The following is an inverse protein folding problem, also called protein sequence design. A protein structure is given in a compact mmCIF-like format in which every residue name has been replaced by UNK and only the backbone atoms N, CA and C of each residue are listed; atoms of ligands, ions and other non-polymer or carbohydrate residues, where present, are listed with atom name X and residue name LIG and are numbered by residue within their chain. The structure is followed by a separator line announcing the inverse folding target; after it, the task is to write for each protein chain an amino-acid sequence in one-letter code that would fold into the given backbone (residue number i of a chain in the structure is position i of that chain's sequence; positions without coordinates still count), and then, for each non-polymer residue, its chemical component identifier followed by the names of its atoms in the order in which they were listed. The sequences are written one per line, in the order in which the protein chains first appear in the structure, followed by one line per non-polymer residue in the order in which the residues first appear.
data_IF_700573521236
#
_entry.id   IF_700573521236
#
_cell.length_a   1.000
_cell.length_b   1.000
_cell.length_c   1.000
_cell.angle_alpha   90.00
_cell.angle_beta   90.00
_cell.angle_gamma   90.00
#
_symmetry.space_group_name_H-M   'P 1'
#
loop_
_entity.id
_entity.type
_entity.pdbx_description
1 polymer ?
#
# COMPACT_ATOMS: atom_id res chain seq x y z
N UNK A 1 15.76 1.53 19.27
CA UNK A 1 14.85 2.43 18.92
C UNK A 1 13.65 1.39 19.32
N UNK A 2 12.43 1.83 19.79
CA UNK A 2 11.23 0.44 20.57
C UNK A 2 10.67 -0.10 19.08
N UNK A 3 10.43 0.79 18.01
CA UNK A 3 9.59 0.61 16.97
C UNK A 3 10.82 -1.12 16.47
N UNK A 4 12.23 -0.64 16.31
CA UNK A 4 13.15 -1.90 15.39
C UNK A 4 13.52 -2.92 16.28
N UNK A 5 13.51 -2.53 17.68
CA UNK A 5 13.41 -3.92 18.56
C UNK A 5 12.43 -4.73 18.26
N UNK A 6 12.87 -5.70 18.09
CA UNK A 6 12.48 -7.37 18.10
C UNK A 6 11.86 -7.79 16.61
N UNK A 7 12.60 -6.34 15.86
CA UNK A 7 11.30 -6.60 14.08
C UNK A 7 12.82 -7.13 13.48
N UNK A 8 12.53 -7.67 12.25
CA UNK A 8 13.22 -7.81 11.04
C UNK A 8 13.01 -7.03 9.72
N UNK A 9 14.06 -6.92 9.18
CA UNK A 9 14.10 -6.34 8.17
C UNK A 9 12.96 -6.30 7.00
N UNK A 10 12.08 -5.60 6.44
CA UNK A 10 11.23 -6.02 5.03
C UNK A 10 11.98 -6.42 4.14
N UNK A 11 13.08 -6.02 3.76
CA UNK A 11 14.20 -6.63 2.87
C UNK A 11 14.58 -8.25 3.16
N UNK A 12 14.64 -8.79 4.43
CA UNK A 12 14.52 -9.86 4.46
C UNK A 12 13.32 -10.70 4.28
N UNK A 13 12.28 -10.32 4.10
CA UNK A 13 10.98 -11.26 3.69
C UNK A 13 10.74 -11.13 2.35
N UNK A 14 11.02 -10.17 1.57
CA UNK A 14 10.83 -9.50 0.28
C UNK A 14 11.77 -9.46 -0.74
N UNK A 15 12.17 -9.81 -1.59
CA UNK A 15 12.26 -9.31 -3.15
C UNK A 15 11.25 -8.03 -3.51
N UNK A 16 12.19 -7.05 -4.24
CA UNK A 16 11.29 -6.09 -4.97
C UNK A 16 11.91 -5.57 -5.93
N UNK A 17 10.89 -4.94 -6.88
CA UNK A 17 11.06 -4.76 -8.62
C UNK A 17 9.84 -3.37 -8.46
N UNK A 18 10.06 -3.01 -9.66
CA UNK A 18 8.77 -2.01 -10.52
C UNK A 18 8.38 -2.56 -11.25
N UNK A 19 7.51 -1.76 -11.82
CA UNK A 19 6.16 -2.43 -12.87
C UNK A 19 6.84 -1.90 -14.55
N UNK A 20 6.28 -2.03 -15.42
CA UNK A 20 6.39 -1.74 -16.53
C UNK A 20 6.48 -0.54 -17.25
N UNK A 21 7.93 0.10 -17.58
CA UNK A 21 8.28 1.65 -17.43
C UNK A 21 7.52 2.17 -18.52
N UNK A 22 6.70 2.92 -18.67
CA UNK A 22 6.03 3.20 -19.58
C UNK A 22 5.29 4.19 -18.59
N UNK A 23 4.39 5.08 -19.71
CA UNK A 23 3.84 6.69 -19.47
C UNK A 23 2.15 6.31 -19.33
N UNK A 24 1.21 6.61 -18.26
CA UNK A 24 0.10 6.60 -17.95
C UNK A 24 -0.88 6.49 -18.81
N UNK A 25 -0.63 7.11 -19.79
CA UNK A 25 -0.89 7.76 -20.84
C UNK A 25 -0.88 7.00 -22.42
N UNK A 26 0.23 5.76 -22.10
CA UNK A 26 0.92 4.91 -23.23
C UNK A 26 -0.46 4.10 -23.81
N UNK A 27 0.04 4.04 -25.49
CA UNK A 27 -1.55 3.44 -26.30
C UNK A 27 -1.57 2.17 -25.90
N UNK A 28 -0.40 1.49 -24.97
CA UNK A 28 -0.51 0.13 -25.22
C UNK A 28 -1.80 0.04 -23.84
N UNK A 29 -1.99 0.72 -22.84
CA UNK A 29 -3.10 0.68 -21.90
C UNK A 29 -4.14 1.06 -22.45
N UNK A 30 -5.29 0.48 -22.24
CA UNK A 30 -7.01 0.93 -22.52
C UNK A 30 -8.04 0.30 -21.07
N UNK A 31 -9.01 0.72 -21.01
CA UNK A 31 -9.99 0.23 -20.40
C UNK A 31 -10.51 -0.75 -20.48
N UNK A 32 -10.48 -1.22 -21.99
CA UNK A 32 -11.17 -2.40 -22.21
C UNK A 32 -10.51 -3.50 -23.03
N UNK A 33 -9.70 -3.43 -24.06
CA UNK A 33 -8.57 -3.81 -24.78
C UNK A 33 -7.43 -4.07 -23.94
N UNK A 34 -6.54 -5.31 -24.18
CA UNK A 34 -5.66 -5.79 -23.69
C UNK A 34 -5.19 -7.50 -23.40
N UNK A 35 -4.25 -7.58 -23.07
CA UNK A 35 -3.77 -9.50 -22.92
C UNK A 35 -3.87 -9.46 -21.32
N UNK A 36 -3.46 -8.50 -20.80
CA UNK A 36 -3.07 -8.54 -19.20
C UNK A 36 -4.08 -7.80 -18.20
N UNK A 37 -4.50 -8.19 -17.22
CA UNK A 37 -4.88 -6.64 -16.30
C UNK A 37 -3.72 -5.97 -16.04
N UNK A 38 -3.81 -4.04 -15.63
CA UNK A 38 -2.85 -3.36 -15.50
C UNK A 38 -3.23 -2.48 -14.39
N UNK A 39 -2.31 -2.14 -13.83
CA UNK A 39 -2.45 -1.44 -12.50
C UNK A 39 -2.19 -0.13 -12.59
N UNK A 40 -2.35 1.01 -12.86
CA UNK A 40 -1.84 2.30 -12.68
C UNK A 40 -1.79 2.72 -11.37
N UNK A 41 -1.36 3.82 -11.03
CA UNK A 41 -1.19 4.20 -9.46
C UNK A 41 -2.28 4.96 -8.93
N UNK A 42 -3.11 5.49 -10.01
CA UNK A 42 -4.56 5.55 -9.61
C UNK A 42 -5.90 3.95 -8.83
N UNK A 43 -5.46 3.17 -9.18
CA UNK A 43 -5.66 2.02 -9.07
C UNK A 43 -5.50 1.07 -7.57
N UNK A 44 -4.55 1.90 -7.60
CA UNK A 44 -3.90 1.46 -5.66
C UNK A 44 -4.26 2.14 -4.62
N UNK A 45 -5.13 2.14 -3.71
CA UNK A 45 -5.30 2.15 -2.19
C UNK A 45 -4.99 1.44 -1.28
N UNK A 46 -4.61 1.57 -0.12
CA UNK A 46 -4.90 0.74 1.24
C UNK A 46 -6.01 -0.36 1.12
N UNK A 47 -5.50 -1.44 0.89
CA UNK A 47 -6.19 -2.71 1.40
C UNK A 47 -6.88 -3.42 -0.13
N UNK A 48 -7.35 -2.17 -1.21
CA UNK A 48 -7.43 -2.53 -2.27
C UNK A 48 -7.11 -2.34 -3.87
N UNK A 49 -7.49 -3.00 -4.45
CA UNK A 49 -7.08 -2.79 -6.54
C UNK A 49 -8.29 -2.20 -7.18
N UNK A 50 -8.44 -1.42 -7.71
CA UNK A 50 -9.00 -1.20 -9.03
C UNK A 50 -8.69 -1.25 -10.05
N UNK A 51 -9.15 -2.40 -10.90
CA UNK A 51 -8.09 -2.89 -11.93
C UNK A 51 -8.80 -2.84 -12.58
N UNK A 52 -8.86 -1.15 -13.60
CA UNK A 52 -10.04 -0.54 -14.76
C UNK A 52 -8.92 -0.57 -15.86
N UNK A 53 -7.61 -0.41 -15.91
CA UNK A 53 -7.49 -1.23 -17.28
C UNK A 53 -6.72 -2.39 -17.31
N UNK A 54 -5.96 -3.05 -18.67
CA UNK A 54 -5.47 -3.90 -19.17
C UNK A 54 -4.66 -3.40 -19.89
N UNK A 55 -3.38 -4.18 -19.94
CA UNK A 55 -2.00 -3.68 -21.41
C UNK A 55 -1.98 -4.60 -22.21
N UNK A 56 -1.88 -4.56 -23.33
CA UNK A 56 -1.04 -4.76 -24.71
C UNK A 56 0.17 -5.06 -24.53
N UNK A 57 0.86 -6.72 -24.90
CA UNK A 57 1.94 -6.88 -24.57
C UNK A 57 2.51 -6.97 -25.89
N UNK A 58 3.94 -7.21 -25.83
CA UNK A 58 4.87 -6.43 -26.98
C UNK A 58 4.39 -5.94 -28.01
N UNK A 59 3.68 -4.55 -27.65
CA UNK A 59 3.43 -3.42 -28.19
C UNK A 59 5.18 -2.95 -29.18
N UNK A 60 4.88 -2.31 -30.34
CA UNK A 60 6.03 -2.17 -31.10
C UNK A 60 7.00 -1.11 -30.38
N UNK A 61 6.33 -0.25 -29.68
CA UNK A 61 6.72 1.37 -29.01
C UNK A 61 7.33 0.75 -27.80
N UNK A 62 7.08 -0.10 -27.11
CA UNK A 62 7.51 -0.55 -25.95
C UNK A 62 8.81 -1.82 -25.99
N UNK A 63 10.19 -1.50 -26.16
CA UNK A 63 11.09 -2.36 -25.64
C UNK A 63 10.69 -3.56 -24.89
N UNK A 64 11.20 -4.63 -25.19
CA UNK A 64 10.87 -6.06 -24.15
C UNK A 64 11.22 -5.96 -22.34
N UNK A 65 12.45 -5.65 -22.73
CA UNK A 65 12.76 -5.42 -21.05
C UNK A 65 12.16 -4.59 -20.26
N UNK A 66 11.22 -3.36 -20.93
CA UNK A 66 10.60 -2.48 -20.22
C UNK A 66 9.11 -3.01 -19.64
N UNK A 67 8.44 -4.29 -20.58
CA UNK A 67 7.85 -5.30 -19.80
C UNK A 67 8.15 -5.41 -18.25
N UNK A 68 9.42 -6.27 -18.31
CA UNK A 68 9.50 -6.73 -17.19
C UNK A 68 9.53 -8.14 -17.09
N UNK A 69 10.21 -9.33 -16.88
CA UNK A 69 9.93 -10.75 -16.39
C UNK A 69 8.57 -10.66 -16.16
N UNK A 70 7.57 -11.60 -16.74
CA UNK A 70 6.57 -12.34 -16.81
C UNK A 70 5.99 -12.93 -15.35
N UNK A 71 7.16 -13.30 -15.08
CA UNK A 71 7.31 -13.70 -13.37
C UNK A 71 7.21 -13.15 -12.18
N UNK A 72 7.55 -12.03 -12.62
CA UNK A 72 7.72 -10.77 -11.52
C UNK A 72 5.55 -10.48 -11.60
N UNK A 73 5.01 -10.86 -12.21
CA UNK A 73 3.32 -10.13 -11.38
C UNK A 73 3.04 -11.50 -11.10
N UNK A 74 3.15 -12.62 -11.37
CA UNK A 74 2.70 -13.93 -10.82
C UNK A 74 2.54 -14.27 -9.66
N UNK A 75 1.53 -14.64 -8.87
CA UNK A 75 1.21 -14.84 -7.46
C UNK A 75 1.71 -13.85 -6.66
N UNK A 76 1.28 -14.20 -4.99
CA UNK A 76 1.33 -13.56 -4.40
C UNK A 76 2.29 -12.63 -4.13
N UNK A 77 2.11 -11.08 -3.85
CA UNK A 77 2.67 -9.70 -3.70
C UNK A 77 1.80 -8.74 -3.02
N UNK A 78 2.58 -7.89 -2.26
CA UNK A 78 2.74 -6.67 -2.16
C UNK A 78 2.76 -5.75 -2.73
N UNK A 79 1.96 -4.48 -3.18
CA UNK A 79 1.78 -3.45 -4.14
C UNK A 79 2.25 -2.37 -3.18
N UNK A 80 3.27 -1.74 -3.20
CA UNK A 80 2.41 -0.07 -2.80
C UNK A 80 2.81 0.74 -3.84
N UNK A 81 2.13 2.03 -3.58
CA UNK A 81 2.39 2.99 -4.27
C UNK A 81 3.14 3.67 -4.18
N UNK A 82 4.49 4.40 -5.62
CA UNK A 82 5.39 5.52 -4.79
C UNK A 82 5.00 6.63 -4.38
N UNK A 83 3.81 7.03 -5.12
CA UNK A 83 2.74 8.59 -4.50
C UNK A 83 1.73 8.48 -3.47
N UNK A 84 1.41 9.62 -2.63
CA UNK A 84 0.12 9.15 -2.48
C UNK A 84 0.12 9.71 -0.76
N UNK A 85 -0.90 10.56 0.15
CA UNK A 85 -0.29 10.15 1.51
C UNK A 85 -0.61 8.87 1.99
N UNK A 86 0.28 9.03 3.46
CA UNK A 86 0.52 7.85 4.29
C UNK A 86 1.63 6.67 2.91
N UNK A 87 0.94 5.66 3.49
CA UNK A 87 1.71 3.88 2.56
C UNK A 87 0.43 3.40 2.18
N UNK A 88 0.42 3.51 0.79
CA UNK A 88 -0.72 3.02 -0.01
C UNK A 88 -0.31 1.85 -0.59
N UNK A 89 -0.80 0.27 0.54
CA UNK A 89 -0.26 -0.72 0.60
C UNK A 89 -1.45 -1.72 0.13
N UNK A 90 -1.08 -2.71 -0.79
CA UNK A 90 -2.31 -3.78 -1.01
C UNK A 90 -1.87 -5.09 -1.76
N UNK A 91 -2.60 -6.16 -1.52
CA UNK A 91 -2.05 -7.23 -1.85
C UNK A 91 -2.94 -7.37 -3.55
N UNK A 92 -1.80 -8.48 -4.00
CA UNK A 92 -2.30 -8.52 -5.58
C UNK A 92 -1.66 -9.86 -6.26
N UNK A 93 -2.35 -10.79 -6.80
CA UNK A 93 -1.96 -12.14 -6.98
C UNK A 93 -1.26 -12.02 -8.67
N UNK A 94 -1.77 -11.62 -9.72
CA UNK A 94 -1.62 -11.43 -11.26
C UNK A 94 -1.27 -10.00 -12.20
N UNK A 95 -1.97 -9.39 -11.94
CA UNK A 95 -2.14 -8.26 -12.21
C UNK A 95 -0.34 -7.62 -12.45
N UNK A 96 -0.40 -7.16 -13.83
CA UNK A 96 1.23 -6.34 -13.93
C UNK A 96 0.62 -4.44 -13.56
N UNK A 97 1.71 -3.73 -13.70
CA UNK A 97 1.52 -2.86 -12.69
C UNK A 97 2.02 -1.52 -13.64
N UNK A 98 2.25 -0.11 -13.56
CA UNK A 98 3.16 0.85 -14.16
C UNK A 98 4.25 0.86 -13.42
N UNK A 99 5.60 1.69 -13.46
CA UNK A 99 6.56 1.80 -13.04
C UNK A 99 6.42 2.74 -11.54
N UNK A 100 5.66 3.46 -11.60
CA UNK A 100 4.87 4.32 -10.22
C UNK A 100 4.89 3.16 -8.93
N UNK A 101 4.43 1.90 -9.54
CA UNK A 101 3.80 0.96 -8.13
C UNK A 101 5.25 0.30 -8.04
N UNK A 102 5.38 0.03 -6.63
CA UNK A 102 6.47 -1.11 -6.21
C UNK A 102 5.82 -2.64 -5.88
N UNK A 103 6.53 -3.40 -6.67
CA UNK A 103 6.14 -4.85 -6.77
C UNK A 103 6.94 -5.70 -5.43
N UNK A 104 6.80 -6.38 -3.98
CA UNK A 104 7.59 -6.72 -3.23
C UNK A 104 7.00 -8.30 -3.11
N UNK A 105 7.79 -9.41 -3.85
CA UNK A 105 7.36 -10.47 -3.81
C UNK A 105 7.95 -11.39 -2.71
N UNK A 106 6.95 -12.30 -1.72
CA UNK A 106 7.58 -12.87 -0.25
C UNK A 106 9.10 -13.68 -0.79
N UNK A 107 9.71 -13.70 -0.09
CA UNK A 107 10.79 -14.62 -0.15
C UNK A 107 10.58 -15.93 0.05
N UNK A 108 9.76 -16.05 1.00
CA UNK A 108 9.08 -17.73 1.53
C UNK A 108 7.45 -17.59 1.66
N UNK A 109 7.17 -18.45 0.91
CA UNK A 109 5.69 -19.05 1.20
C UNK A 109 5.06 -18.78 2.38
N UNK A 110 5.34 -18.69 3.49
CA UNK A 110 4.92 -19.20 4.97
C UNK A 110 4.77 -17.26 5.71
N UNK A 111 5.35 -16.46 4.71
CA UNK A 111 5.17 -15.24 5.03
C UNK A 111 3.46 -14.96 5.34
N UNK A 112 3.24 -14.76 6.66
CA UNK A 112 1.67 -13.70 6.57
C UNK A 112 1.33 -12.53 5.94
N UNK A 113 1.32 -12.85 4.38
CA UNK A 113 0.94 -11.71 3.71
C UNK A 113 -0.13 -10.45 4.13
N UNK A 114 -1.31 -10.58 5.03
CA UNK A 114 -2.48 -10.02 5.43
C UNK A 114 -1.88 -9.07 6.71
N UNK A 115 -0.51 -10.03 7.45
CA UNK A 115 -0.74 -9.16 8.16
C UNK A 115 0.47 -8.29 8.18
N UNK A 116 1.67 -8.47 7.70
CA UNK A 116 2.33 -7.87 7.09
C UNK A 116 1.79 -6.27 5.98
N UNK A 117 0.53 -6.35 5.54
CA UNK A 117 -0.29 -5.62 4.72
C UNK A 117 -0.92 -4.66 6.02
N UNK A 118 -1.30 -5.03 7.32
CA UNK A 118 -1.94 -4.68 8.71
C UNK A 118 -0.63 -3.56 9.00
N UNK A 119 0.28 -3.91 9.02
CA UNK A 119 1.55 -3.31 9.55
C UNK A 119 2.03 -1.70 8.58
N UNK A 120 2.12 -2.30 7.20
CA UNK A 120 2.53 -1.49 6.39
C UNK A 120 1.16 -0.29 6.09
N UNK A 121 0.37 -0.36 6.46
CA UNK A 121 -0.70 0.56 6.34
C UNK A 121 -0.88 1.10 7.66
N UNK A 122 -0.74 0.87 8.63
CA UNK A 122 -0.60 1.54 10.35
C UNK A 122 -0.23 2.93 10.11
N UNK A 123 -0.76 3.81 10.82
CA UNK A 123 -0.33 4.60 11.37
C UNK A 123 1.13 4.96 12.07
N UNK A 124 1.53 3.69 12.52
CA UNK A 124 2.57 3.59 13.25
C UNK A 124 3.64 3.64 12.34
N UNK A 125 3.55 2.94 11.43
CA UNK A 125 4.65 2.58 9.79
C UNK A 125 4.61 3.62 8.79
N UNK A 126 3.19 4.51 8.97
CA UNK A 126 3.61 5.65 7.78
C UNK A 126 4.27 6.65 9.15
N UNK A 127 3.98 7.01 10.17
CA UNK A 127 4.59 7.73 11.26
C UNK A 127 6.37 7.35 11.37
N UNK A 128 6.42 6.26 11.36
CA UNK A 128 8.19 5.42 11.43
C UNK A 128 8.86 6.44 9.91
N UNK A 129 8.33 5.84 8.63
CA UNK A 129 8.77 6.23 7.78
C UNK A 129 8.96 7.61 7.15
N UNK A 130 8.14 8.87 7.65
CA UNK A 130 8.20 9.96 7.27
C UNK A 130 8.76 10.73 8.61
N UNK A 131 9.43 10.03 10.28
CA UNK A 131 9.99 10.59 10.81
C UNK A 131 11.19 10.31 10.64
N UNK A 132 11.52 9.11 10.02
CA UNK A 132 12.83 8.38 9.89
C UNK A 132 13.52 9.23 8.22
N UNK A 133 12.20 9.00 7.60
CA UNK A 133 13.00 9.14 5.86
C UNK A 133 12.64 10.50 5.34
N UNK A 134 11.56 11.33 6.30
CA UNK A 134 11.35 12.72 5.05
C UNK A 134 12.00 13.30 5.04
N UNK A 135 11.73 14.36 3.96
CA UNK A 135 12.73 15.36 4.15
C UNK A 135 12.34 16.85 4.34
N UNK A 136 12.24 17.25 5.21
CA UNK A 136 12.32 18.79 5.74
C UNK A 136 12.06 19.71 5.02
N UNK A 137 11.62 19.33 3.87
CA UNK A 137 11.26 20.39 2.44
C UNK A 137 9.64 20.42 2.43
N UNK A 138 8.79 21.46 3.13
CA UNK A 138 7.82 22.12 2.81
C UNK A 138 6.79 21.76 1.82
N UNK A 139 6.36 20.55 1.76
CA UNK A 139 4.86 21.05 0.82
C UNK A 139 4.75 20.22 -0.12
N UNK A 140 5.67 19.30 -0.17
CA UNK A 140 5.84 17.83 -1.27
C UNK A 140 5.43 16.67 -0.29
N UNK A 141 4.74 16.30 -0.39
CA UNK A 141 4.46 14.55 -0.10
C UNK A 141 5.55 13.58 -0.55
N UNK A 142 6.49 13.57 0.37
CA UNK A 142 7.81 12.86 -0.32
C UNK A 142 7.21 11.28 -0.38
N UNK A 143 8.18 11.11 -2.17
CA UNK A 143 7.83 10.11 -2.68
C UNK A 143 8.01 8.40 -1.60
N UNK A 144 7.55 7.72 -1.72
CA UNK A 144 8.01 6.45 -0.99
C UNK A 144 9.28 6.13 -2.37
N UNK A 145 10.08 5.56 -1.42
CA UNK A 145 11.58 5.05 -2.07
C UNK A 145 11.24 3.48 -1.97
N UNK A 146 11.85 2.45 -2.40
CA UNK A 146 12.18 1.18 -2.39
C UNK A 146 13.10 1.10 -1.13
N UNK A 147 14.42 1.53 -1.39
CA UNK A 147 15.19 1.80 -0.56
C UNK A 147 14.75 1.82 1.02
N UNK A 148 14.10 2.75 1.19
CA UNK A 148 13.41 3.40 2.29
C UNK A 148 12.63 2.32 3.11
N UNK A 149 11.32 2.19 1.88
CA UNK A 149 10.33 0.75 2.25
C UNK A 149 11.35 -0.29 3.01
N UNK A 150 12.23 -0.75 2.01
CA UNK A 150 12.70 -2.36 2.51
C UNK A 150 13.56 -2.13 3.85
N UNK A 151 13.59 -0.64 4.76
CA UNK A 151 14.89 -0.50 5.89
C UNK A 151 13.21 -0.97 7.02
N UNK A 152 11.63 -0.64 6.71
CA UNK A 152 10.88 -1.12 7.56
C UNK A 152 11.16 -2.07 8.35
N UNK A 153 11.11 -2.00 9.52
CA UNK A 153 10.62 -3.20 11.12
C UNK A 153 9.54 -3.51 10.96
N UNK A 154 9.37 -4.78 10.40
CA UNK A 154 8.32 -5.86 10.37
C UNK A 154 8.53 -6.64 11.65
N UNK A 155 7.54 -6.57 12.75
CA UNK A 155 7.14 -7.65 13.37
C UNK A 155 6.62 -8.64 13.20
N UNK A 156 7.21 -9.85 13.01
CA UNK A 156 6.39 -10.91 12.36
C UNK A 156 5.31 -11.63 13.52
N UNK A 157 4.51 -11.96 13.04
CA UNK A 157 2.73 -13.05 13.73
C UNK A 157 4.05 -14.07 14.52
N UNK A 158 3.32 -14.54 15.66
CA UNK A 158 3.68 -15.25 16.56
C UNK A 158 2.45 -16.29 16.13
N UNK A 159 1.47 -16.36 15.64
CA UNK A 159 1.11 -16.94 15.00
C UNK A 159 -0.10 -16.85 13.69
N UNK A 160 -0.52 -17.43 12.38
CA UNK A 160 -1.09 -17.60 10.97
C UNK A 160 -2.07 -18.30 11.05
N UNK A 161 -3.43 -17.67 10.72
CA UNK A 161 -3.51 -16.35 10.40
C UNK A 161 -3.44 -15.65 11.84
N UNK A 162 -2.37 -14.27 11.67
CA UNK A 162 -2.66 -13.36 13.21
C UNK A 162 -4.14 -12.60 13.52
N UNK A 163 -4.66 -11.66 14.79
CA UNK A 163 -5.42 -10.69 14.82
C UNK A 163 -5.77 -9.82 13.53
N UNK A 164 -4.17 -9.30 13.31
CA UNK A 164 -4.46 -8.36 12.45
C UNK A 164 -4.75 -9.02 10.90
N UNK A 165 -3.92 -10.05 10.43
CA UNK A 165 -4.62 -11.01 9.35
C UNK A 165 -5.89 -10.84 9.17
N UNK A 166 -6.69 -11.59 10.42
CA UNK A 166 -8.40 -11.39 10.06
C UNK A 166 -8.80 -10.25 9.76
N UNK A 167 -8.47 -8.88 10.50
CA UNK A 167 -9.42 -7.84 10.56
C UNK A 167 -8.96 -6.96 9.34
N UNK A 168 -7.38 -7.40 8.20
CA UNK A 168 -7.07 -7.12 6.71
C UNK A 168 -7.80 -8.03 5.86
N UNK A 169 -8.52 -9.23 6.14
CA UNK A 169 -9.30 -10.14 5.54
C UNK A 169 -10.61 -9.35 5.32
N UNK A 170 -11.48 -9.16 6.74
CA UNK A 170 -12.16 -8.11 6.40
C UNK A 170 -12.45 -7.34 6.07
N UNK A 171 -11.39 -6.28 5.83
CA UNK A 171 -11.39 -4.63 5.03
C UNK A 171 -11.84 -5.03 3.61
N UNK A 172 -10.65 -6.46 3.36
CA UNK A 172 -10.74 -6.63 1.78
C UNK A 172 -12.08 -7.15 1.69
N UNK A 173 -12.79 -7.97 2.31
CA UNK A 173 -14.15 -8.48 2.14
C UNK A 173 -14.92 -7.42 2.03
N UNK A 174 -14.98 -6.36 2.77
CA UNK A 174 -15.99 -5.14 2.26
C UNK A 174 -15.48 -4.27 1.34
N UNK A 175 -14.30 -4.11 0.77
CA UNK A 175 -14.26 -3.23 -0.21
C UNK A 175 -14.77 -4.19 -1.78
N UNK A 176 -14.63 -5.63 -1.76
CA UNK A 176 -14.99 -6.44 -2.60
C UNK A 176 -17.05 -6.39 -2.48
N UNK A 177 -17.33 -6.01 -1.98
CA UNK A 177 -18.96 -6.08 -1.01
C UNK A 177 -19.08 -4.04 -1.93
N UNK A 178 -18.27 -3.51 -1.39
CA UNK A 178 -18.60 -2.24 -2.06
C UNK A 178 -18.30 -1.78 -3.74
N UNK A 179 -17.53 -3.22 -4.03
CA UNK A 179 -17.10 -3.05 -5.44
C UNK A 179 -18.62 -3.36 -6.57
N UNK A 180 -19.63 -4.29 -5.64
CA UNK A 180 -20.59 -4.58 -6.65
C UNK A 180 -21.66 -3.98 -6.17
N UNK A 181 -21.58 -2.88 -5.37
CA UNK A 181 -22.77 -1.65 -5.02
C UNK A 181 -23.04 -0.66 -6.65
N UNK A 182 -21.68 -0.12 -7.15
CA UNK A 182 -21.20 0.45 -8.54
C UNK A 182 -22.37 2.03 -8.41
N UNK A 183 -22.45 2.41 -6.70
CA UNK A 183 -23.03 3.51 -6.99
C UNK A 183 -23.94 3.97 -6.40
N UNK A 184 -24.78 2.74 -6.70
CA UNK A 184 -26.47 2.36 -6.45
C UNK A 184 -27.14 2.69 -5.43
N UNK A 185 -26.10 2.70 -4.07
CA UNK A 185 -26.88 2.13 -2.77
C UNK A 185 -26.09 3.40 -1.67
N UNK A 186 -26.13 4.65 -1.89
CA UNK A 186 -25.51 5.36 -1.03
C UNK A 186 -25.43 5.23 0.05
N UNK A 187 -26.62 5.01 1.33
CA UNK A 187 -26.54 4.60 2.64
C UNK A 187 -26.06 3.47 3.43
N UNK A 188 -25.61 2.24 2.38
CA UNK A 188 -25.41 1.04 1.72
C UNK A 188 -23.61 1.41 2.06
N UNK A 189 -23.32 2.09 0.87
CA UNK A 189 -22.10 2.50 0.72
C UNK A 189 -20.97 2.84 1.76
N UNK A 190 -21.86 4.58 2.67
CA UNK A 190 -21.68 4.43 3.53
C UNK A 190 -21.43 4.03 4.81
N UNK A 191 -22.74 2.92 4.97
CA UNK A 191 -22.34 1.49 6.01
C UNK A 191 -21.01 0.96 6.04
N UNK A 192 -20.88 0.65 4.63
CA UNK A 192 -19.37 -0.35 4.38
C UNK A 192 -18.41 0.53 4.75
N UNK A 193 -18.53 1.95 4.16
CA UNK A 193 -17.02 2.68 4.65
C UNK A 193 -17.05 2.84 5.64
N UNK A 194 -17.76 3.00 7.15
CA UNK A 194 -17.60 3.31 8.09
C UNK A 194 -17.18 1.99 9.04
N UNK A 195 -17.82 0.61 8.57
CA UNK A 195 -17.04 -0.58 8.95
C UNK A 195 -15.40 -0.77 8.25
N UNK A 196 -15.52 -0.26 7.86
CA UNK A 196 -13.80 -0.64 6.90
C UNK A 196 -13.06 0.39 7.75
N UNK A 197 -13.31 1.66 7.96
CA UNK A 197 -12.85 2.63 8.85
C UNK A 197 -12.85 2.13 10.60
N UNK A 198 -13.67 1.53 10.98
CA UNK A 198 -13.50 0.93 12.67
C UNK A 198 -12.56 -0.19 12.17
N UNK A 199 -12.54 -1.12 11.54
CA UNK A 199 -11.80 -2.19 11.26
C UNK A 199 -10.11 -1.37 10.87
N UNK A 200 -9.78 -0.53 10.87
CA UNK A 200 -8.76 0.02 10.10
C UNK A 200 -7.92 0.59 11.62
N UNK A 201 -9.04 1.22 12.56
CA UNK A 201 -8.42 1.67 13.63
C UNK A 201 -8.20 0.34 14.69
N UNK A 202 -9.11 -0.56 14.34
CA UNK A 202 -8.21 -2.07 14.88
C UNK A 202 -7.32 -2.24 14.95
N UNK A 203 -6.99 -2.38 13.56
CA UNK A 203 -5.19 -2.78 13.29
C UNK A 203 -4.41 -2.01 13.65
N UNK A 204 -4.44 -0.24 13.53
CA UNK A 204 -3.92 0.41 14.09
C UNK A 204 -3.66 0.50 15.50
N UNK A 205 -4.76 -0.25 16.49
CA UNK A 205 -4.28 -0.52 17.79
C UNK A 205 -3.63 -2.29 18.39
N UNK A 206 -4.16 -2.73 17.41
CA UNK A 206 -3.30 -4.41 17.72
C UNK A 206 -1.68 -4.18 16.69
N UNK A 207 -1.27 -3.18 15.75
CA UNK A 207 -0.10 -2.87 15.57
C UNK A 207 0.64 -1.86 17.09
N UNK A 208 -0.23 -1.27 17.52
CA UNK A 208 0.74 -0.48 18.50
C UNK A 208 0.76 -0.96 19.93
N UNK A 209 -0.20 -2.34 19.79
CA UNK A 209 0.34 -3.20 20.74
C UNK A 209 0.97 -4.23 20.50
N UNK A 210 1.36 -4.87 19.49
CA UNK A 210 2.20 -5.31 18.56
C UNK A 210 4.01 -5.15 18.61
N UNK A 211 4.04 -3.56 18.48
CA UNK A 211 5.23 -3.07 19.41
C UNK A 211 5.63 -2.10 20.23
N UNK A 212 4.39 -2.70 21.71
CA UNK A 212 4.73 -1.53 22.81
C UNK A 212 4.79 -0.98 23.05
N UNK A 213 3.73 -0.08 22.33
CA UNK A 213 3.80 1.45 22.36
C UNK A 213 2.35 1.24 23.30
N UNK A 214 3.10 2.55 24.75
CA UNK A 214 1.76 2.93 25.54
C UNK A 214 0.96 3.81 24.96
N UNK A 215 -0.10 4.32 25.50
CA UNK A 215 -1.32 5.24 25.40
C UNK A 215 -0.48 6.68 25.28
N UNK A 216 0.87 7.03 25.83
CA UNK A 216 1.18 8.05 25.54
C UNK A 216 2.04 8.17 23.87
N UNK A 217 2.87 7.40 23.78
CA UNK A 217 3.09 7.18 22.69
C UNK A 217 2.19 7.03 21.26
N UNK A 218 1.23 6.32 21.84
CA UNK A 218 -0.63 6.30 20.82
C UNK A 218 -0.81 7.50 20.40
N UNK A 219 -0.72 8.23 21.65
CA UNK A 219 -1.35 9.92 20.98
C UNK A 219 -0.10 10.72 20.09
N UNK A 220 0.93 10.65 20.67
CA UNK A 220 2.04 11.08 19.85
C UNK A 220 2.18 10.77 18.39
N UNK A 221 1.85 9.47 18.21
CA UNK A 221 1.93 8.81 17.06
C UNK A 221 0.62 9.62 15.86
N UNK A 222 -0.46 9.55 17.01
CA UNK A 222 -1.85 10.14 15.87
C UNK A 222 -1.70 11.40 16.05
N UNK A 223 -0.61 12.42 17.30
CA UNK A 223 -0.78 13.86 16.84
C UNK A 223 -0.21 14.41 15.66
N UNK A 224 0.90 13.56 15.89
CA UNK A 224 2.02 13.56 14.49
C UNK A 224 1.18 13.62 13.48
N UNK A 225 1.17 12.60 12.93
CA UNK A 225 -0.03 12.56 11.52
C UNK A 225 -0.82 13.77 11.09
N UNK A 226 -1.84 14.50 12.10
CA UNK A 226 -2.58 15.13 12.19
C UNK A 226 -2.13 16.72 11.59
N UNK A 227 -0.58 16.93 12.26
CA UNK A 227 -0.20 18.08 11.91
C UNK A 227 0.70 17.90 10.57
N UNK A 228 0.88 16.84 10.28
CA UNK A 228 1.70 16.45 8.23
C UNK A 228 0.99 17.11 7.43
N UNK A 229 -0.78 16.15 7.85
CA UNK A 229 -1.87 16.44 6.97
C UNK A 229 -2.41 18.03 6.78
N UNK A 230 -2.31 18.42 7.89
CA UNK A 230 -2.98 20.33 7.77
C UNK A 230 -1.61 21.32 7.44
N UNK A 231 -0.67 21.04 7.73
CA UNK A 231 0.53 21.63 7.13
C UNK A 231 0.44 21.46 5.52
N UNK A 232 0.43 20.34 5.17
CA UNK A 232 0.20 20.17 3.37
C UNK A 232 -1.09 20.43 3.13
N UNK A 233 -2.14 20.89 3.70
CA UNK A 233 -3.26 21.65 3.27
C UNK A 233 -2.88 22.99 3.21
N UNK A 234 -2.35 23.55 3.92
CA UNK A 234 -1.96 25.23 3.91
C UNK A 234 -1.05 25.32 2.85
N UNK A 235 0.29 24.63 2.53
CA UNK A 235 1.39 24.56 1.72
C UNK A 235 0.69 24.68 -0.14
N UNK A 236 -0.41 23.98 -0.40
CA UNK A 236 -1.29 23.77 -1.76
C UNK A 236 -1.70 24.99 -2.05
N UNK A 237 -2.08 25.98 -0.78
CA UNK A 237 -3.02 27.11 -1.23
C UNK A 237 -1.98 28.50 -1.79
N UNK A 238 -0.24 28.36 -1.23
CA UNK A 238 0.59 29.69 -1.11
C UNK A 238 1.09 29.20 -2.96
N UNK A 239 0.88 28.16 -3.36
CA UNK A 239 1.47 27.84 -4.55
C UNK A 239 0.55 28.24 -5.99
N UNK A 240 -0.76 29.05 -6.41
CA UNK A 240 -1.69 28.78 -7.35
C UNK A 240 -1.34 30.47 -7.33
#
# INVERSE_FOLDING_TARGET
DRIERDSVQFRELFDNARGVEIGKSHPAISSTEGDVPFLIGGDISRYQTRATHRLKLKHPDIPERDYKEPGLYRGEKILIRKTGEGINATLDRDSYVIQVIYIFKPKRADVDLPHILGILNSKLMAFYYFSKFGQKERGVFPHLTQNKVLQLPMRLAECTPSKISELVSQIMAEYRELSKLGGLHLDREAGIQRRIAELDEHIDEGVFDLYGLDEKDKEFVRASLRDQSRNDASGLRDGA
#
